data_IF_098777684828
#
_entry.id   IF_098777684828
#
_cell.length_a   1.000
_cell.length_b   1.000
_cell.length_c   1.000
_cell.angle_alpha   90.00
_cell.angle_beta   90.00
_cell.angle_gamma   90.00
#
_symmetry.space_group_name_H-M   'P 1'
#
loop_
_entity.id
_entity.type
_entity.pdbx_description
1 polymer ?
#
# COMPACT_ATOMS: atom_id res chain seq x y z
N UNK A 1 -15.63 14.80 14.52
CA UNK A 1 -15.09 15.38 13.79
C UNK A 1 -16.51 15.31 12.38
N UNK A 2 -16.47 16.78 12.08
CA UNK A 2 -17.71 17.16 11.39
C UNK A 2 -16.92 16.78 9.98
N UNK A 3 -17.88 16.20 8.90
CA UNK A 3 -17.43 15.93 7.35
C UNK A 3 -17.84 17.06 6.74
N UNK A 4 -18.32 18.32 7.17
CA UNK A 4 -17.82 19.44 6.11
C UNK A 4 -16.35 20.18 6.29
N UNK A 5 -15.84 19.57 7.28
CA UNK A 5 -14.53 19.50 7.63
C UNK A 5 -13.42 18.71 7.03
N UNK A 6 -13.65 17.47 7.12
CA UNK A 6 -13.22 16.82 6.25
C UNK A 6 -13.36 16.60 5.09
N UNK A 7 -13.78 17.31 4.56
CA UNK A 7 -14.27 17.23 2.91
C UNK A 7 -13.19 18.55 2.14
N UNK A 8 -13.36 19.86 3.38
CA UNK A 8 -12.46 21.10 2.99
C UNK A 8 -11.00 20.39 3.27
N UNK A 9 -10.66 19.80 3.86
CA UNK A 9 -9.28 19.37 4.47
C UNK A 9 -9.06 18.33 3.09
N UNK A 10 -9.14 17.50 2.57
CA UNK A 10 -9.40 16.98 1.82
C UNK A 10 -9.34 17.58 -0.07
N UNK A 11 -10.47 18.48 0.01
CA UNK A 11 -10.10 19.68 -1.11
C UNK A 11 -8.62 20.54 -0.92
N UNK A 12 -7.84 20.78 -0.22
CA UNK A 12 -7.12 21.62 -0.19
C UNK A 12 -5.51 20.33 -0.31
N UNK A 13 -5.87 19.02 0.13
CA UNK A 13 -4.78 17.88 -0.03
C UNK A 13 -4.42 17.69 -1.59
N UNK A 14 -5.66 17.52 -2.19
CA UNK A 14 -5.85 17.25 -3.60
C UNK A 14 -5.64 18.24 -4.20
N UNK A 15 -5.64 19.77 -4.06
CA UNK A 15 -4.88 20.75 -4.59
C UNK A 15 -3.65 21.24 -4.17
N UNK A 16 -3.07 20.54 -3.49
CA UNK A 16 -1.56 20.52 -3.16
C UNK A 16 -0.90 19.02 -4.12
N UNK A 17 -1.45 18.30 -4.22
CA UNK A 17 -1.08 17.15 -5.01
C UNK A 17 -1.15 15.71 -4.14
N UNK A 18 -1.40 15.94 -3.17
CA UNK A 18 -0.88 15.28 -2.05
C UNK A 18 -1.82 13.86 -2.08
N UNK A 19 -3.27 14.13 -2.22
CA UNK A 19 -4.33 12.93 -2.44
C UNK A 19 -4.61 13.32 -3.65
N UNK A 20 -5.70 12.38 -4.69
CA UNK A 20 -6.47 12.32 -5.50
C UNK A 20 -7.67 12.30 -4.95
N UNK A 21 -8.62 12.63 -5.83
CA UNK A 21 -10.05 12.29 -5.20
C UNK A 21 -10.70 11.57 -6.68
N UNK A 22 -11.34 10.45 -6.27
CA UNK A 22 -12.19 9.41 -7.49
C UNK A 22 -13.04 9.40 -6.98
N UNK A 23 -14.12 9.40 -8.32
CA UNK A 23 -15.79 8.64 -7.81
C UNK A 23 -15.20 7.43 -8.55
N UNK A 24 -15.41 6.38 -7.62
CA UNK A 24 -15.44 4.77 -8.37
C UNK A 24 -16.86 4.32 -8.71
N UNK A 25 -18.12 4.88 -7.73
CA UNK A 25 -19.19 4.33 -8.00
C UNK A 25 -20.16 5.14 -8.26
N UNK A 26 -21.42 5.18 -9.26
CA UNK A 26 -22.25 6.02 -9.26
C UNK A 26 -23.05 6.46 -8.36
N UNK A 27 -23.25 7.70 -8.17
CA UNK A 27 -24.54 8.16 -7.07
C UNK A 27 -23.61 8.29 -5.63
N UNK A 28 -22.77 7.62 -5.17
CA UNK A 28 -22.07 7.21 -4.28
C UNK A 28 -20.76 8.27 -4.22
N UNK A 29 -20.77 8.53 -2.69
CA UNK A 29 -19.16 9.62 -2.44
C UNK A 29 -17.77 9.08 -2.89
N UNK A 30 -17.33 9.69 -3.18
CA UNK A 30 -15.58 9.77 -3.86
C UNK A 30 -14.56 9.21 -2.75
N UNK A 31 -13.60 8.80 -3.18
CA UNK A 31 -12.46 8.20 -2.56
C UNK A 31 -11.48 9.59 -2.33
N UNK A 32 -10.50 9.69 -1.35
CA UNK A 32 -9.34 10.13 -1.61
C UNK A 32 -8.14 9.28 -1.32
N UNK A 33 -7.50 9.20 -2.36
CA UNK A 33 -5.87 8.28 -2.54
C UNK A 33 -5.14 8.92 -2.40
N UNK A 34 -4.09 8.61 -1.40
CA UNK A 34 -2.83 9.71 -1.76
C UNK A 34 -1.96 9.28 -2.68
N UNK A 35 -1.20 9.97 -3.25
CA UNK A 35 -0.30 10.16 -4.71
C UNK A 35 0.83 9.97 -4.11
N UNK A 36 1.65 9.36 -4.88
CA UNK A 36 3.32 9.28 -4.42
C UNK A 36 3.84 10.25 -3.68
N UNK A 37 3.52 11.44 -4.30
CA UNK A 37 4.18 12.83 -3.45
C UNK A 37 3.36 12.78 -2.10
N UNK A 38 2.42 12.71 -1.41
CA UNK A 38 1.61 12.39 -0.92
C UNK A 38 1.78 11.81 0.31
N UNK A 39 2.39 10.23 -0.12
CA UNK A 39 3.12 9.00 0.71
C UNK A 39 4.42 9.73 1.07
N UNK A 40 5.13 10.35 0.19
CA UNK A 40 6.23 10.79 0.37
C UNK A 40 6.28 11.76 1.71
N UNK A 41 5.69 12.92 1.01
CA UNK A 41 5.46 13.64 2.02
C UNK A 41 5.09 13.39 3.82
N UNK A 42 4.12 12.41 3.97
CA UNK A 42 4.18 11.32 5.08
C UNK A 42 5.46 10.90 5.60
N UNK A 43 5.93 10.71 4.93
CA UNK A 43 7.27 9.62 5.50
C UNK A 43 6.66 8.20 5.55
N UNK A 44 5.75 8.04 4.47
CA UNK A 44 5.09 6.41 4.03
C UNK A 44 6.27 5.60 3.05
N UNK A 45 7.21 4.99 2.77
CA UNK A 45 6.96 4.28 2.10
C UNK A 45 5.98 3.01 1.58
N UNK A 46 5.41 3.00 1.77
CA UNK A 46 4.11 2.12 1.13
C UNK A 46 4.11 2.45 -0.31
N UNK A 47 3.64 1.18 -1.36
CA UNK A 47 2.83 1.68 -2.66
C UNK A 47 1.77 2.47 -2.63
N UNK A 48 1.26 3.31 -3.87
CA UNK A 48 -0.12 3.69 -3.93
C UNK A 48 -1.13 2.72 -4.15
N UNK A 49 -2.44 3.24 -3.25
CA UNK A 49 -2.87 2.40 -3.20
C UNK A 49 -3.66 2.31 -4.62
N UNK A 50 -4.24 0.86 -4.98
CA UNK A 50 -4.79 0.57 -6.31
C UNK A 50 -6.42 0.21 -5.89
N UNK A 51 -7.40 0.65 -6.62
CA UNK A 51 -9.35 0.23 -5.96
C UNK A 51 -9.16 -1.18 -7.46
N UNK A 52 -9.55 -2.22 -7.00
CA UNK A 52 -10.22 -2.98 -7.99
C UNK A 52 -11.48 -3.65 -7.10
N UNK A 53 -12.35 -3.56 -7.86
CA UNK A 53 -13.93 -4.19 -7.74
C UNK A 53 -13.57 -5.59 -7.80
N UNK A 54 -13.06 -6.39 -8.42
CA UNK A 54 -12.86 -7.77 -8.31
C UNK A 54 -12.59 -8.31 -7.41
N UNK A 55 -11.57 -7.68 -6.37
CA UNK A 55 -11.26 -8.41 -4.90
C UNK A 55 -11.53 -7.42 -4.19
N UNK A 56 -12.96 -6.43 -4.17
CA UNK A 56 -13.12 -5.97 -3.05
C UNK A 56 -13.65 -6.93 -2.09
N UNK A 57 -14.36 -7.80 -2.04
CA UNK A 57 -14.75 -8.45 -1.31
C UNK A 57 -13.62 -9.22 -0.36
N UNK A 58 -12.97 -9.81 -0.80
CA UNK A 58 -11.28 -10.40 -0.50
C UNK A 58 -10.76 -9.37 0.27
N UNK A 59 -10.51 -8.05 -0.35
CA UNK A 59 -9.47 -6.78 0.19
C UNK A 59 -10.28 -6.63 1.54
N UNK A 60 -11.78 -6.59 1.67
CA UNK A 60 -12.50 -6.26 3.20
C UNK A 60 -11.96 -7.09 4.02
N UNK A 61 -11.99 -8.69 3.66
CA UNK A 61 -12.24 -9.94 4.52
C UNK A 61 -10.67 -9.67 4.98
N UNK A 62 -9.47 -9.16 3.92
CA UNK A 62 -7.76 -9.14 4.73
C UNK A 62 -8.10 -8.14 5.31
N UNK A 63 -8.87 -6.98 5.02
CA UNK A 63 -8.64 -5.82 6.59
C UNK A 63 -9.37 -6.47 8.24
N UNK A 64 -10.22 -6.68 7.57
CA UNK A 64 -11.10 -7.60 8.94
C UNK A 64 -10.29 -8.41 9.74
N UNK A 65 -9.84 -9.37 8.92
CA UNK A 65 -8.47 -10.35 9.55
C UNK A 65 -7.54 -9.69 10.33
N UNK A 66 -6.59 -8.75 9.21
CA UNK A 66 -5.88 -7.93 9.89
C UNK A 66 -6.19 -7.13 11.10
N UNK A 67 -7.33 -6.49 11.23
CA UNK A 67 -7.55 -5.88 12.64
C UNK A 67 -7.74 -6.94 13.69
N UNK A 68 -8.00 -8.15 13.61
CA UNK A 68 -8.07 -9.24 14.48
C UNK A 68 -7.01 -9.53 14.73
N UNK A 69 -5.93 -10.10 13.93
CA UNK A 69 -4.49 -10.33 14.34
C UNK A 69 -4.37 -9.71 15.14
N UNK A 70 -4.11 -7.76 14.75
CA UNK A 70 -3.53 -6.87 15.57
C UNK A 70 -4.03 -6.75 17.17
N UNK A 71 -5.54 -6.93 17.21
CA UNK A 71 -5.57 -7.37 18.42
C UNK A 71 -5.43 -8.72 19.14
N UNK A 72 -5.15 -9.69 18.72
CA UNK A 72 -4.43 -10.99 19.27
C UNK A 72 -3.00 -10.52 19.93
N UNK A 73 -2.42 -10.02 18.27
CA UNK A 73 -0.71 -10.44 18.75
C UNK A 73 -0.08 -8.73 19.02
N UNK A 74 -1.10 -7.53 18.78
CA UNK A 74 -0.36 -6.19 18.79
C UNK A 74 0.36 -5.83 17.17
N UNK A 75 -0.06 -4.45 16.70
CA UNK A 75 0.43 -4.02 15.64
C UNK A 75 1.52 -4.13 15.58
N UNK A 76 2.76 -4.07 16.49
CA UNK A 76 3.64 -4.25 16.08
C UNK A 76 4.60 -5.99 15.68
N UNK A 77 3.53 -6.65 15.67
CA UNK A 77 3.55 -8.42 15.25
C UNK A 77 3.38 -8.36 14.14
N UNK A 78 1.96 -7.52 13.71
CA UNK A 78 1.60 -8.17 12.36
C UNK A 78 1.83 -7.09 11.25
N UNK A 79 2.60 -7.96 9.89
CA UNK A 79 3.01 -7.24 8.93
C UNK A 79 2.11 -7.53 7.73
N UNK A 80 1.48 -6.35 7.18
CA UNK A 80 0.56 -6.52 5.86
C UNK A 80 1.32 -6.79 4.47
N UNK A 81 0.78 -7.34 3.53
CA UNK A 81 1.46 -7.49 2.13
C UNK A 81 2.02 -6.28 1.72
N UNK A 82 1.46 -5.18 2.18
CA UNK A 82 1.82 -4.09 1.45
C UNK A 82 3.40 -3.49 1.88
N UNK A 83 3.64 -3.70 3.77
CA UNK A 83 4.79 -3.92 4.40
C UNK A 83 5.66 -4.38 4.09
N UNK A 84 5.60 -5.95 3.58
CA UNK A 84 6.39 -6.82 3.11
C UNK A 84 6.96 -6.33 1.84
N UNK A 85 6.56 -5.96 1.32
CA UNK A 85 6.40 -5.37 -0.29
C UNK A 85 7.46 -4.21 -0.36
N UNK A 86 6.91 -3.35 0.19
CA UNK A 86 7.51 -2.06 0.58
C UNK A 86 9.11 -2.10 1.42
N UNK A 87 9.43 -3.18 2.07
CA UNK A 87 10.11 -2.93 2.80
C UNK A 87 11.19 -3.59 1.87
N UNK A 88 10.77 -5.02 1.20
CA UNK A 88 12.17 -5.87 0.44
C UNK A 88 11.72 -4.94 -1.08
N UNK A 89 10.84 -4.26 -1.46
CA UNK A 89 11.08 -3.69 -2.83
C UNK A 89 12.12 -2.75 -2.91
N UNK A 90 11.91 -1.70 -1.78
CA UNK A 90 13.32 -0.63 -1.48
C UNK A 90 14.54 -0.93 -1.34
N UNK A 91 14.72 -2.31 -0.94
CA UNK A 91 15.86 -2.74 -0.61
C UNK A 91 16.31 -3.35 -1.90
N UNK A 92 15.72 -3.96 -3.02
CA UNK A 92 15.53 -4.66 -4.08
C UNK A 92 16.18 -4.07 -4.98
N UNK A 93 16.10 -2.94 -5.25
CA UNK A 93 15.66 -1.49 -5.52
C UNK A 93 17.05 -1.14 -5.90
N UNK A 94 17.66 -0.71 -4.64
CA UNK A 94 18.78 -0.15 -4.28
C UNK A 94 19.77 -1.20 -5.08
N UNK A 95 19.52 -2.10 -4.60
CA UNK A 95 20.36 -3.67 -4.86
C UNK A 95 20.62 -3.71 -5.95
N UNK A 96 19.71 -3.63 -6.94
CA UNK A 96 20.08 -4.02 -8.56
C UNK A 96 20.51 -2.59 -8.73
N UNK A 97 20.22 -1.42 -8.60
CA UNK A 97 21.16 -0.18 -9.22
C UNK A 97 22.80 -0.09 -8.92
N UNK A 98 22.86 -0.69 -7.75
CA UNK A 98 23.84 -1.04 -7.07
C UNK A 98 24.66 -2.26 -8.01
N UNK A 99 24.10 -3.14 -8.92
CA UNK A 99 25.05 -4.02 -8.98
C UNK A 99 25.18 -5.38 -7.96
N UNK A 100 24.23 -5.04 -6.75
CA UNK A 100 24.46 -6.31 -5.86
C UNK A 100 23.47 -7.26 -5.60
N UNK A 101 23.85 -8.34 -5.15
CA UNK A 101 22.52 -10.14 -5.35
C UNK A 101 21.67 -8.83 -4.74
N UNK A 102 20.56 -9.93 -5.11
CA UNK A 102 18.95 -9.19 -4.35
C UNK A 102 19.20 -10.45 -3.14
N UNK A 103 18.93 -9.78 -2.07
CA UNK A 103 19.06 -10.80 -0.50
C UNK A 103 17.53 -10.02 0.34
N UNK A 104 16.02 -10.87 -0.35
CA UNK A 104 14.95 -10.15 0.04
C UNK A 104 14.46 -10.92 1.56
N UNK A 105 13.86 -10.20 2.34
CA UNK A 105 14.07 -10.63 4.23
C UNK A 105 12.20 -11.59 3.79
N UNK A 106 11.40 -11.25 2.90
CA UNK A 106 10.09 -11.86 2.90
C UNK A 106 9.76 -12.34 1.55
N UNK A 107 9.85 -11.75 0.76
CA UNK A 107 9.41 -12.13 -0.54
C UNK A 107 10.46 -13.39 -1.13
N UNK A 108 9.34 -14.04 -2.02
CA UNK A 108 10.54 -15.55 -2.38
C UNK A 108 10.64 -15.05 -4.10
N UNK A 109 12.03 -15.01 -4.35
CA UNK A 109 12.57 -15.11 -5.60
C UNK A 109 11.96 -16.64 -6.78
N UNK A 110 10.44 -16.42 -7.00
CA UNK A 110 10.18 -17.39 -8.29
C UNK A 110 10.96 -17.64 -9.30
N UNK A 111 11.20 -16.93 -10.08
CA UNK A 111 12.03 -16.85 -11.72
C UNK A 111 13.02 -15.93 -12.10
N UNK A 112 13.40 -14.76 -11.05
CA UNK A 112 15.11 -14.46 -10.92
C UNK A 112 15.38 -13.74 -10.18
N UNK A 113 16.49 -14.23 -10.08
CA UNK A 113 17.33 -13.25 -8.50
C UNK A 113 17.83 -11.97 -8.90
N UNK A 114 17.82 -11.83 -10.12
CA UNK A 114 18.65 -10.50 -10.90
C UNK A 114 17.81 -9.29 -10.92
N UNK A 115 16.65 -9.29 -11.12
CA UNK A 115 15.30 -8.38 -10.76
C UNK A 115 14.65 -7.85 -9.76
N UNK A 116 14.31 -6.92 -9.31
CA UNK A 116 13.16 -6.59 -8.02
C UNK A 116 11.85 -6.87 -8.39
N UNK A 117 11.38 -7.39 -10.56
CA UNK A 117 10.41 -7.70 -10.95
C UNK A 117 9.95 -9.17 -10.77
N UNK A 118 11.03 -9.70 -10.15
CA UNK A 118 11.00 -11.69 -9.97
C UNK A 118 10.61 -11.83 -8.39
N UNK A 119 10.71 -11.08 -7.65
CA UNK A 119 9.94 -10.98 -6.39
C UNK A 119 8.94 -11.36 -6.21
N UNK A 120 8.23 -12.71 -5.52
CA UNK A 120 6.96 -12.51 -5.36
C UNK A 120 6.88 -12.78 -3.56
N UNK A 121 5.43 -11.91 -3.31
CA UNK A 121 5.23 -11.65 -1.95
C UNK A 121 3.71 -12.72 -1.84
N UNK A 122 3.87 -13.88 -0.75
CA UNK A 122 3.04 -14.47 -0.51
C UNK A 122 1.23 -13.70 -0.25
N UNK A 123 0.53 -13.46 -1.49
CA UNK A 123 -1.19 -13.17 -1.40
C UNK A 123 -1.37 -14.59 -0.90
N UNK A 124 -2.48 -14.47 -0.03
CA UNK A 124 -3.40 -15.25 -0.46
C UNK A 124 -4.67 -15.03 -1.45
N UNK A 125 -4.34 -15.64 -2.70
CA UNK A 125 -5.27 -15.36 -3.67
C UNK A 125 -6.20 -17.07 -3.61
#
# INVERSE_FOLDING_TARGET
>A
MDLANAYRRGARLVEAGLLTHRRVLHGRPGVYIATRVGLDWSGLELPVAGIDLATYVHDVEAVWLGIELECEFTAEAVLTERELRSRDMSDAWAAYRNGQPLEPRYAVALHSQTAPRGLHFPDLV
#
